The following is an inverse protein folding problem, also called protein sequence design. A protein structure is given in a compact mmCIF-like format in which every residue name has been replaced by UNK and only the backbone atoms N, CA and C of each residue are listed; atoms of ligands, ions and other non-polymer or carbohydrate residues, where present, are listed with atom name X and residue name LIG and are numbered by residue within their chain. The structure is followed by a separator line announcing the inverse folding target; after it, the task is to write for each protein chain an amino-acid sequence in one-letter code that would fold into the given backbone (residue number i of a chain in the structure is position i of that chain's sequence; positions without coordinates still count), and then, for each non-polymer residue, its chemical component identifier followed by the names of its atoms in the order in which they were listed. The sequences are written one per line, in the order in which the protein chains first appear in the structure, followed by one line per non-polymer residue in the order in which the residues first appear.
data_IF_246738120285
#
_entry.id   IF_246738120285
#
_cell.length_a   1.000
_cell.length_b   1.000
_cell.length_c   1.000
_cell.angle_alpha   90.00
_cell.angle_beta   90.00
_cell.angle_gamma   90.00
#
_symmetry.space_group_name_H-M   'P 1'
#
loop_
_entity.id
_entity.type
_entity.pdbx_description
1 polymer ?
#
# COMPACT_ATOMS: atom_id res chain seq x y z
N UNK A 1 25.33 11.97 -15.02
CA UNK A 1 24.37 12.15 -14.27
C UNK A 1 23.27 10.81 -13.62
N UNK A 2 23.69 10.46 -12.35
CA UNK A 2 22.37 9.55 -12.05
C UNK A 2 21.07 9.49 -12.00
N UNK A 3 20.15 9.65 -12.77
CA UNK A 3 18.72 9.37 -12.60
C UNK A 3 18.52 8.57 -11.41
N UNK A 4 18.21 9.39 -10.20
CA UNK A 4 17.52 9.34 -8.87
C UNK A 4 16.02 8.76 -9.67
N UNK A 5 15.94 7.29 -9.76
CA UNK A 5 14.89 6.81 -10.24
C UNK A 5 13.64 6.84 -8.63
N UNK A 6 12.94 7.90 -8.18
CA UNK A 6 12.48 7.85 -7.13
C UNK A 6 11.11 6.84 -7.21
N UNK A 7 11.48 6.29 -6.12
CA UNK A 7 10.16 5.76 -6.02
C UNK A 7 9.08 6.43 -5.46
N UNK A 8 7.77 6.30 -5.87
CA UNK A 8 6.35 7.23 -5.43
C UNK A 8 6.21 6.35 -4.03
N UNK A 9 6.10 6.12 -3.12
CA UNK A 9 5.29 5.50 -1.88
C UNK A 9 4.04 6.66 -1.95
N UNK A 10 3.08 5.56 -1.74
CA UNK A 10 1.31 5.89 -1.84
C UNK A 10 0.69 5.17 -2.67
N UNK A 11 -0.43 4.73 -2.21
CA UNK A 11 -1.37 4.22 -3.23
C UNK A 11 -1.68 5.07 -4.95
N UNK A 12 -2.26 4.56 -5.73
CA UNK A 12 -2.78 5.22 -6.79
C UNK A 12 -4.16 5.69 -6.71
N UNK A 13 -5.01 4.77 -6.23
CA UNK A 13 -6.34 5.47 -5.77
C UNK A 13 -6.68 6.31 -4.66
N UNK A 14 -7.44 7.43 -5.36
CA UNK A 14 -7.90 8.75 -4.42
C UNK A 14 -8.47 8.16 -3.69
N UNK A 15 -8.11 8.80 -2.06
CA UNK A 15 -9.26 8.70 -0.61
C UNK A 15 -10.65 9.47 -0.85
N UNK A 16 -11.31 8.86 -1.74
CA UNK A 16 -12.77 9.02 -1.67
C UNK A 16 -13.75 9.97 -0.20
N UNK A 17 -13.24 8.70 0.78
CA UNK A 17 -14.25 9.02 1.96
C UNK A 17 -13.34 10.11 2.72
N UNK A 18 -14.59 10.97 3.23
CA UNK A 18 -13.29 12.31 3.96
C UNK A 18 -13.39 12.13 5.42
N UNK A 19 -12.75 12.31 6.02
CA UNK A 19 -12.40 12.18 7.43
C UNK A 19 -13.76 12.19 8.44
N UNK A 20 -14.41 13.47 8.16
CA UNK A 20 -15.38 13.62 8.97
C UNK A 20 -16.24 12.47 8.54
N UNK A 21 -16.54 11.95 7.38
CA UNK A 21 -17.21 10.51 7.22
C UNK A 21 -17.08 8.96 7.98
N UNK A 22 -15.62 9.54 8.15
CA UNK A 22 -14.86 8.07 8.47
C UNK A 22 -15.34 8.01 10.46
N UNK A 23 -15.44 9.29 10.63
CA UNK A 23 -15.46 9.64 12.31
C UNK A 23 -16.91 9.08 12.47
N UNK A 24 -17.89 9.39 11.84
CA UNK A 24 -19.33 9.66 11.95
C UNK A 24 -19.81 8.00 11.84
N UNK A 25 -18.91 7.29 11.21
CA UNK A 25 -19.54 6.14 11.22
C UNK A 25 -18.47 5.40 11.56
N UNK A 26 -17.60 5.59 12.67
CA UNK A 26 -16.81 4.80 13.57
C UNK A 26 -15.71 3.87 13.03
N UNK A 27 -15.20 4.22 11.76
CA UNK A 27 -14.27 3.35 11.29
C UNK A 27 -13.57 3.33 11.84
N UNK A 28 -12.51 1.88 12.47
CA UNK A 28 -11.02 1.78 13.23
C UNK A 28 -9.99 2.73 12.48
N UNK A 29 -8.94 2.82 13.19
CA UNK A 29 -8.04 3.09 12.56
C UNK A 29 -7.22 2.73 11.36
N UNK A 30 -7.35 0.92 11.84
CA UNK A 30 -6.41 0.20 10.61
C UNK A 30 -7.27 0.31 9.42
N UNK A 31 -8.65 0.37 9.71
CA UNK A 31 -9.56 0.50 8.02
C UNK A 31 -10.10 1.54 7.56
N UNK A 32 -9.21 3.32 7.98
CA UNK A 32 -8.85 4.14 7.37
C UNK A 32 -8.01 4.55 6.11
N UNK A 33 -8.32 3.94 5.05
CA UNK A 33 -7.42 3.59 4.37
C UNK A 33 -7.95 3.96 3.10
N UNK A 34 -7.50 3.52 1.63
CA UNK A 34 -8.42 4.44 0.40
C UNK A 34 -9.31 3.68 -0.02
N UNK A 35 -10.02 2.73 0.71
CA UNK A 35 -10.84 1.48 0.52
C UNK A 35 -12.01 1.80 1.64
N UNK A 36 -12.41 2.80 2.85
CA UNK A 36 -13.17 2.91 3.94
C UNK A 36 -14.34 3.47 2.82
N UNK A 37 -14.45 4.35 2.18
CA UNK A 37 -15.50 4.11 0.66
C UNK A 37 -16.61 3.29 0.45
N UNK A 38 -15.75 2.35 0.91
CA UNK A 38 -16.83 0.76 0.46
C UNK A 38 -16.84 0.37 1.98
N UNK A 39 -16.22 0.39 2.85
CA UNK A 39 -16.51 -0.16 4.41
C UNK A 39 -17.56 0.50 5.15
N UNK A 40 -17.58 1.71 4.48
CA UNK A 40 -18.89 2.65 5.26
C UNK A 40 -20.45 1.74 4.73
N UNK A 41 -20.74 1.67 3.40
CA UNK A 41 -21.73 1.04 2.67
C UNK A 41 -21.86 -0.26 3.10
N UNK A 42 -20.39 -1.69 3.08
CA UNK A 42 -20.63 -2.52 3.96
C UNK A 42 -21.12 -2.84 5.43
N UNK A 43 -20.57 -1.98 6.29
CA UNK A 43 -21.15 -2.16 7.78
C UNK A 43 -22.46 -1.71 7.64
N UNK A 44 -22.67 -0.30 7.11
CA UNK A 44 -24.51 -0.57 6.88
C UNK A 44 -25.49 -1.44 6.89
N UNK A 45 -24.82 -2.44 5.38
CA UNK A 45 -25.76 -3.55 5.25
C UNK A 45 -25.67 -4.66 6.10
N UNK A 46 -24.45 -4.67 6.27
CA UNK A 46 -23.73 -5.80 7.80
C UNK A 46 -25.24 -5.69 9.28
N UNK A 47 -25.32 -4.41 9.48
CA UNK A 47 -25.58 -3.66 10.67
C UNK A 47 -27.18 -4.03 10.35
N UNK A 48 -27.98 -3.82 8.96
CA UNK A 48 -29.13 -3.90 8.71
C UNK A 48 -29.57 -5.25 8.47
N UNK A 49 -29.04 -6.08 8.09
CA UNK A 49 -29.15 -7.56 7.88
C UNK A 49 -28.59 -8.29 9.11
N UNK A 50 -28.52 -7.99 9.83
CA UNK A 50 -28.00 -8.72 11.08
C UNK A 50 -26.81 -9.77 11.11
N UNK A 51 -25.86 -9.13 10.18
CA UNK A 51 -24.74 -9.66 9.54
C UNK A 51 -24.63 -10.93 8.97
N UNK A 52 -25.86 -11.48 8.47
CA UNK A 52 -26.44 -12.49 7.43
C UNK A 52 -24.97 -12.96 6.45
N UNK A 53 -24.72 -13.65 6.62
CA UNK A 53 -23.32 -13.83 5.51
C UNK A 53 -23.75 -13.55 3.97
N UNK A 54 -24.77 -14.03 3.87
CA UNK A 54 -25.35 -13.90 2.12
C UNK A 54 -25.98 -12.99 1.71
N UNK A 55 -26.13 -11.75 2.30
CA UNK A 55 -27.09 -10.70 2.56
C UNK A 55 -25.98 -9.56 1.98
N UNK A 56 -25.34 -9.45 2.07
CA UNK A 56 -24.04 -8.37 1.83
C UNK A 56 -22.92 -8.79 1.06
N UNK A 57 -22.92 -9.86 -0.04
CA UNK A 57 -21.57 -10.27 -0.61
C UNK A 57 -21.14 -9.18 -1.83
N UNK A 58 -22.26 -8.48 -2.48
CA UNK A 58 -21.42 -7.82 -3.32
C UNK A 58 -20.74 -6.76 -3.12
N UNK A 59 -21.49 -6.31 -1.77
CA UNK A 59 -20.82 -5.22 -0.91
C UNK A 59 -19.30 -5.06 -0.59
N UNK A 60 -19.30 -6.70 0.13
CA UNK A 60 -17.93 -7.52 0.71
C UNK A 60 -17.07 -7.30 -0.19
N UNK A 61 -17.87 -8.16 -1.64
CA UNK A 61 -16.28 -8.57 -2.50
C UNK A 61 -15.79 -7.35 -3.16
N UNK A 62 -16.59 -6.46 -3.62
CA UNK A 62 -16.16 -5.20 -3.84
C UNK A 62 -15.27 -4.70 -2.39
N UNK A 63 -15.33 -4.66 -1.72
CA UNK A 63 -14.74 -3.92 -0.69
C UNK A 63 -12.99 -4.81 -0.73
N UNK A 64 -13.18 -6.20 -1.14
CA UNK A 64 -12.50 -7.25 -0.99
C UNK A 64 -10.88 -7.10 -1.55
N UNK A 65 -11.86 -6.81 -2.79
CA UNK A 65 -11.32 -7.03 -3.95
C UNK A 65 -10.39 -5.21 -4.23
N UNK A 66 -11.14 -4.44 -3.21
CA UNK A 66 -10.26 -2.65 -3.50
C UNK A 66 -8.66 -3.05 -2.59
N UNK A 67 -9.20 -3.61 -1.32
CA UNK A 67 -8.02 -4.35 -0.42
C UNK A 67 -7.09 -5.13 -0.65
N UNK A 68 -7.46 -6.36 -1.92
CA UNK A 68 -6.55 -6.61 -2.70
C UNK A 68 -5.61 -5.89 -3.44
N UNK A 69 -6.18 -4.93 -4.30
CA UNK A 69 -5.31 -4.32 -5.33
C UNK A 69 -4.26 -3.27 -4.56
N UNK A 70 -4.99 -2.80 -3.08
CA UNK A 70 -4.12 -1.68 -2.33
C UNK A 70 -2.72 -2.80 -1.77
N UNK A 71 -3.10 -3.97 -1.08
CA UNK A 71 -1.57 -4.70 -0.67
C UNK A 71 -1.14 -4.92 -2.18
N UNK A 72 -1.90 -5.27 -3.53
CA UNK A 72 -0.53 -5.77 -4.60
C UNK A 72 0.48 -4.52 -4.83
N UNK A 73 -0.13 -3.16 -4.66
CA UNK A 73 0.79 -2.15 -5.09
C UNK A 73 1.32 -1.82 -4.11
N UNK A 74 1.49 -2.02 -2.80
CA UNK A 74 2.36 -2.08 -2.00
C UNK A 74 3.67 -3.18 -2.06
N UNK A 75 3.29 -4.60 -2.64
CA UNK A 75 4.41 -5.33 -2.99
C UNK A 75 4.85 -5.29 -3.83
N UNK A 76 4.26 -4.74 -4.88
CA UNK A 76 5.59 -4.14 -6.27
C UNK A 76 6.16 -3.04 -5.64
N UNK A 77 5.31 -2.00 -4.78
CA UNK A 77 6.52 -1.01 -4.46
C UNK A 77 7.64 -1.48 -3.53
N UNK A 78 7.76 -2.73 -2.22
CA UNK A 78 8.45 -3.49 -1.75
C UNK A 78 9.26 -4.04 -2.23
N UNK A 79 9.18 -4.69 -3.45
CA UNK A 79 10.11 -5.24 -4.84
C UNK A 79 11.04 -4.04 -5.33
N UNK A 80 10.42 -2.97 -5.71
CA UNK A 80 11.23 -2.10 -6.39
C UNK A 80 12.32 -1.47 -4.93
N UNK A 81 11.66 -1.23 -3.71
CA UNK A 81 12.32 -0.69 -2.53
C UNK A 81 13.50 -2.08 -2.19
N UNK A 82 13.64 -3.11 -2.53
CA UNK A 82 14.53 -4.33 -2.28
C UNK A 82 15.39 -4.48 -3.82
N UNK A 83 14.86 -4.23 -4.43
CA UNK A 83 16.05 -4.22 -5.43
C UNK A 83 17.16 -2.63 -5.63
N UNK A 84 16.74 -1.55 -4.76
CA UNK A 84 17.47 -0.35 -5.28
C UNK A 84 18.42 -0.56 -4.15
N UNK A 85 17.58 -1.26 -2.87
CA UNK A 85 18.49 -1.51 -1.68
C UNK A 85 20.00 -2.15 -2.17
N UNK A 86 19.53 -3.62 -3.13
CA UNK A 86 20.51 -4.64 -3.10
C UNK A 86 21.63 -3.65 -4.42
N UNK A 87 21.33 -2.90 -5.58
CA UNK A 87 21.84 -1.69 -6.45
C UNK A 87 22.60 -0.80 -5.58
N UNK A 88 22.42 -0.78 -4.50
CA UNK A 88 23.30 0.47 -3.90
C UNK A 88 24.14 -0.37 -2.78
N UNK A 89 24.05 -1.51 -2.19
CA UNK A 89 25.08 -2.26 -1.47
C UNK A 89 26.15 -2.71 -2.60
N UNK A 90 25.47 -2.82 -3.76
CA UNK A 90 26.68 -3.26 -5.10
C UNK A 90 27.77 -2.53 -5.19
N UNK A 91 27.06 -0.93 -5.44
CA UNK A 91 27.68 -0.30 -5.85
C UNK A 91 28.82 0.70 -4.70
N UNK A 92 28.07 0.12 -3.53
CA UNK A 92 28.95 0.42 -2.43
C UNK A 92 30.26 -0.12 -2.18
N UNK A 93 30.37 -1.63 -2.49
CA UNK A 93 31.75 -2.83 -2.57
C UNK A 93 32.13 -1.71 -3.51
N UNK A 94 32.14 -1.69 -4.77
CA UNK A 94 32.50 -0.98 -5.86
C UNK A 94 33.44 0.00 -5.17
N UNK A 95 33.26 0.72 -4.57
CA UNK A 95 33.64 1.45 -4.05
C UNK A 95 35.24 1.44 -3.15
N UNK A 96 35.35 0.34 -2.06
CA UNK A 96 35.93 0.05 -1.45
C UNK A 96 36.81 -0.93 -1.76
N UNK A 97 37.41 -1.30 -3.54
CA UNK A 97 38.57 -2.52 -3.65
C UNK A 97 39.72 -1.56 -4.62
N UNK A 98 39.40 -0.01 -4.39
CA UNK A 98 40.49 0.24 -4.97
C UNK A 98 41.84 0.45 -4.18
N UNK A 99 42.46 -0.39 -4.21
CA UNK A 99 43.82 -0.37 -3.17
C UNK A 99 44.98 0.08 -4.15
N UNK A 100 45.59 1.11 -4.36
CA UNK A 100 46.46 1.28 -5.46
C UNK A 100 47.78 0.59 -4.94
N UNK A 101 47.70 -0.26 -6.26
CA UNK A 101 49.12 -1.19 -6.13
C UNK A 101 50.53 0.11 -5.61
N UNK A 102 51.07 -0.22 -4.93
CA UNK A 102 52.54 0.43 -4.74
C UNK A 102 53.05 -0.13 -5.04
N UNK A 103 53.68 0.54 -6.40
CA UNK A 103 54.98 0.55 -6.79
C UNK A 103 55.93 1.23 -6.66
N UNK A 104 56.95 1.13 -5.94
CA UNK A 104 58.05 0.26 -6.47
C UNK A 104 59.26 -0.13 -5.66
#
# INVERSE_FOLDING_TARGET
MAEFEEIKLGSSKPMIATQQEMMENRVPIPYRDQCAHLLIPLNKCRSKELYLPWKCENERHSYEKCEYELVMERMLQMQKIRELEERKKQKGKIGQGVAIPITQ
#
